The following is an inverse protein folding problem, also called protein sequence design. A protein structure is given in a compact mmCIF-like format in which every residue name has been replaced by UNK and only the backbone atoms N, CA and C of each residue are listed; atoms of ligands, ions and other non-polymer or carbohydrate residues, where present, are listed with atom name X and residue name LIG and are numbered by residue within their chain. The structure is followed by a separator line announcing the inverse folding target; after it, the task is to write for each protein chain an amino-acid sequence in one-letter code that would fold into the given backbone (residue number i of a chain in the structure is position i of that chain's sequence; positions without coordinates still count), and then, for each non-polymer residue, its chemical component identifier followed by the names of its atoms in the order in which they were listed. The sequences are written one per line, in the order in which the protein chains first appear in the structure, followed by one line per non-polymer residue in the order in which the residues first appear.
data_IF_589953962341
#
_entry.id   IF_589953962341
#
_cell.length_a   1.000
_cell.length_b   1.000
_cell.length_c   1.000
_cell.angle_alpha   90.00
_cell.angle_beta   90.00
_cell.angle_gamma   90.00
#
_symmetry.space_group_name_H-M   'P 1'
#
loop_
_entity.id
_entity.type
_entity.pdbx_description
1 polymer ?
#
# COMPACT_ATOMS: atom_id res chain seq x y z
N UNK A 1 31.29 -10.81 -5.18
CA UNK A 1 30.75 -9.28 -5.69
C UNK A 1 29.34 -9.53 -5.54
N UNK A 2 29.25 -8.24 -4.41
CA UNK A 2 27.62 -8.69 -3.73
C UNK A 2 26.67 -7.57 -4.69
N UNK A 3 25.72 -7.97 -5.40
CA UNK A 3 25.09 -8.46 -6.24
C UNK A 3 24.44 -6.86 -5.17
N UNK A 4 24.03 -5.50 -5.46
CA UNK A 4 23.30 -4.60 -4.96
C UNK A 4 21.05 -4.94 -4.98
N UNK A 5 20.95 -5.36 -3.69
CA UNK A 5 19.33 -5.93 -4.26
C UNK A 5 18.53 -4.36 -4.03
N UNK A 6 17.63 -4.61 -4.72
CA UNK A 6 16.49 -3.57 -4.81
C UNK A 6 14.86 -4.24 -5.01
N UNK A 7 13.95 -3.27 -4.04
CA UNK A 7 12.40 -3.52 -3.98
C UNK A 7 11.59 -2.48 -4.32
N UNK A 8 10.41 -3.04 -3.94
CA UNK A 8 9.29 -1.90 -4.51
C UNK A 8 7.99 -2.92 -3.37
N UNK A 9 7.70 -2.23 -2.50
CA UNK A 9 6.42 -2.53 -1.40
C UNK A 9 5.43 -1.44 -1.47
N UNK A 10 4.38 -2.40 -2.19
CA UNK A 10 2.65 -1.73 -2.55
C UNK A 10 1.97 -2.35 -1.49
N UNK A 11 1.75 -1.24 -0.80
CA UNK A 11 0.84 -1.14 0.36
C UNK A 11 1.42 -1.27 1.41
N UNK A 12 2.72 -0.44 1.75
CA UNK A 12 3.97 0.11 2.86
C UNK A 12 3.18 0.30 4.18
N UNK A 13 1.62 0.90 4.38
CA UNK A 13 1.17 1.15 5.35
C UNK A 13 2.00 1.74 6.26
N UNK A 14 2.23 1.64 7.59
CA UNK A 14 2.99 2.39 8.70
C UNK A 14 4.40 2.34 8.51
N UNK A 15 4.95 1.79 7.60
CA UNK A 15 6.09 1.48 6.99
C UNK A 15 7.10 0.68 7.92
N UNK A 16 6.68 0.06 8.62
CA UNK A 16 7.53 -0.99 9.78
C UNK A 16 6.67 -2.22 10.09
N UNK A 17 5.16 -1.69 10.73
CA UNK A 17 4.28 -3.25 11.58
C UNK A 17 4.10 -3.90 10.08
N UNK A 18 4.33 -5.30 10.24
CA UNK A 18 4.27 -6.80 8.83
C UNK A 18 4.92 -6.04 7.20
N UNK A 19 6.06 -5.04 7.82
CA UNK A 19 6.59 -4.77 6.61
C UNK A 19 7.85 -5.69 6.12
N UNK A 20 7.19 -6.26 4.45
CA UNK A 20 8.18 -7.48 3.69
C UNK A 20 9.56 -6.86 3.94
N UNK A 21 9.53 -6.15 3.45
CA UNK A 21 11.23 -5.33 3.07
C UNK A 21 11.86 -4.70 4.15
N UNK A 22 11.25 -4.48 5.36
CA UNK A 22 12.39 -4.11 6.53
C UNK A 22 13.89 -4.65 6.95
N UNK A 23 13.60 -6.05 6.75
CA UNK A 23 14.77 -7.01 6.78
C UNK A 23 15.48 -7.16 6.10
N UNK A 24 14.86 -6.77 4.26
CA UNK A 24 15.64 -6.39 3.32
C UNK A 24 16.71 -5.18 3.45
N UNK A 25 16.20 -4.69 3.85
CA UNK A 25 16.93 -2.96 3.57
C UNK A 25 17.83 -3.21 4.76
N UNK A 26 17.34 -3.51 6.05
CA UNK A 26 18.10 -3.46 7.25
C UNK A 26 19.23 -4.58 7.42
N UNK A 27 18.96 -5.42 6.83
CA UNK A 27 20.26 -6.53 7.20
C UNK A 27 21.06 -6.82 5.77
N UNK A 28 20.55 -6.51 4.33
CA UNK A 28 21.21 -6.98 3.29
C UNK A 28 21.30 -5.83 2.25
N UNK A 29 20.90 -4.35 3.45
CA UNK A 29 21.30 -3.14 2.47
C UNK A 29 20.81 -2.68 1.41
N UNK A 30 19.35 -3.48 0.85
CA UNK A 30 18.57 -3.22 -0.32
C UNK A 30 18.32 -1.87 -0.23
N UNK A 31 17.87 -0.97 -1.60
CA UNK A 31 17.30 -0.12 -1.65
C UNK A 31 15.61 -0.09 -2.24
N UNK A 32 15.17 0.44 -2.05
CA UNK A 32 13.38 0.68 -2.47
C UNK A 32 12.97 1.60 -2.68
N UNK A 33 11.86 1.34 -2.92
CA UNK A 33 10.69 2.37 -2.90
C UNK A 33 9.20 1.62 -1.97
N UNK A 34 8.95 2.12 -1.06
CA UNK A 34 7.65 2.07 -0.30
C UNK A 34 6.17 2.92 -0.62
N UNK A 35 5.26 2.27 -1.46
CA UNK A 35 4.42 2.97 -1.83
C UNK A 35 3.14 2.10 -1.08
N UNK A 36 2.26 3.33 -0.73
CA UNK A 36 1.22 3.74 0.31
C UNK A 36 -0.13 4.99 -0.13
N UNK A 37 -0.96 4.50 -0.47
CA UNK A 37 -2.19 4.89 -1.12
C UNK A 37 -2.76 6.00 0.15
N UNK A 38 -3.01 5.29 0.92
CA UNK A 38 -3.86 5.93 2.24
C UNK A 38 -2.56 7.26 2.49
N UNK A 39 -3.22 8.62 2.56
CA UNK A 39 -2.63 9.70 3.07
C UNK A 39 -2.20 9.57 4.60
N UNK A 40 -3.20 9.19 5.53
CA UNK A 40 -3.00 9.13 6.87
C UNK A 40 -1.88 8.13 6.76
N UNK A 41 -1.99 6.86 6.74
CA UNK A 41 -1.05 5.77 6.90
C UNK A 41 0.24 6.21 6.39
N UNK A 42 0.09 7.10 5.11
CA UNK A 42 1.69 7.38 4.51
C UNK A 42 2.18 8.21 5.58
N UNK A 43 1.42 9.60 6.21
CA UNK A 43 1.80 10.30 6.80
C UNK A 43 2.87 9.63 8.27
N UNK A 44 2.35 8.05 8.96
CA UNK A 44 3.28 7.86 9.97
C UNK A 44 4.01 7.21 8.93
N UNK A 45 4.01 6.66 7.61
CA UNK A 45 5.25 5.74 6.89
C UNK A 45 6.77 7.06 7.41
N UNK A 46 5.86 7.98 6.75
CA UNK A 46 7.39 8.85 6.63
C UNK A 46 7.89 9.20 8.26
N UNK A 47 6.74 9.34 9.10
CA UNK A 47 7.68 9.06 10.70
C UNK A 47 8.82 7.99 10.73
N UNK A 48 8.71 7.02 10.26
CA UNK A 48 9.39 5.84 10.50
C UNK A 48 10.93 6.06 9.85
N UNK A 49 11.21 7.32 9.27
CA UNK A 49 12.19 7.29 8.25
C UNK A 49 13.00 6.25 7.73
N UNK A 50 12.71 5.22 7.21
CA UNK A 50 12.87 4.23 6.16
C UNK A 50 14.39 5.07 5.43
N UNK A 51 15.29 4.22 5.16
CA UNK A 51 16.76 4.24 4.33
C UNK A 51 15.76 4.48 2.99
N UNK A 52 14.47 3.66 2.66
CA UNK A 52 13.61 3.51 1.22
C UNK A 52 13.25 5.23 0.87
N UNK A 53 13.40 5.19 -0.54
CA UNK A 53 11.47 6.08 -0.77
C UNK A 53 10.64 6.09 -0.47
N UNK A 54 9.75 6.95 -0.68
CA UNK A 54 8.24 6.63 0.46
C UNK A 54 7.51 7.69 -0.98
N UNK A 55 6.56 7.24 -1.26
CA UNK A 55 5.57 7.82 -2.58
C UNK A 55 4.15 7.45 -1.92
N UNK A 56 3.37 8.19 -1.65
CA UNK A 56 1.53 8.30 -1.82
C UNK A 56 0.81 8.90 -3.35
N UNK A 57 0.86 7.14 -3.73
CA UNK A 57 0.21 7.18 -4.68
C UNK A 57 -0.03 5.99 -4.75
N UNK A 58 -0.96 5.25 -5.63
CA UNK A 58 -1.47 3.76 -5.77
C UNK A 58 -0.95 3.38 -6.68
N UNK A 59 -1.40 1.79 -7.17
CA UNK A 59 -0.88 1.22 -8.59
C UNK A 59 -2.30 1.21 -9.08
N UNK A 60 -2.32 1.50 -10.56
CA UNK A 60 -3.61 1.46 -11.79
C UNK A 60 -3.14 0.29 -12.75
N UNK A 61 -4.41 0.25 -13.51
CA UNK A 61 -3.82 -0.56 -14.69
C UNK A 61 -4.11 -0.48 -15.86
N UNK A 62 -4.20 1.21 -15.45
CA UNK A 62 -3.99 2.20 -16.78
C UNK A 62 -2.04 2.28 -17.45
N UNK A 63 -2.01 2.29 -18.74
CA UNK A 63 -0.40 1.98 -18.87
C UNK A 63 0.55 3.34 -18.58
N UNK A 64 -0.82 4.65 -18.00
CA UNK A 64 -0.18 5.85 -17.92
C UNK A 64 -0.28 6.01 -16.27
N UNK A 65 -0.20 7.44 -16.08
CA UNK A 65 -0.18 8.38 -14.61
C UNK A 65 -1.80 8.66 -14.81
N UNK A 66 -2.89 8.18 -13.66
CA UNK A 66 -3.99 8.97 -13.23
C UNK A 66 -4.32 9.28 -12.13
N UNK A 67 -5.32 10.77 -12.21
CA UNK A 67 -5.36 10.57 -10.72
C UNK A 67 -7.18 10.07 -10.27
N UNK A 68 -7.19 9.25 -9.58
CA UNK A 68 -8.18 8.50 -8.61
C UNK A 68 -9.08 8.88 -7.23
N UNK A 69 -10.14 8.79 -7.09
CA UNK A 69 -10.37 9.19 -5.65
C UNK A 69 -10.22 7.92 -4.50
N UNK A 70 -9.64 8.45 -3.48
CA UNK A 70 -9.34 7.48 -2.36
C UNK A 70 -10.40 7.19 -1.67
N UNK A 71 -11.01 5.81 -1.27
CA UNK A 71 -12.18 5.54 -0.80
C UNK A 71 -11.58 5.01 0.32
N UNK A 72 -11.92 5.15 1.67
CA UNK A 72 -10.93 5.14 2.90
C UNK A 72 -12.43 3.76 3.57
N UNK A 73 -11.89 2.56 3.76
CA UNK A 73 -12.74 1.54 4.45
C UNK A 73 -13.76 1.60 5.14
N UNK A 74 -14.01 3.16 5.80
CA UNK A 74 -14.94 3.10 6.56
C UNK A 74 -16.38 4.21 5.99
N UNK A 75 -16.19 4.06 4.59
CA UNK A 75 -17.04 3.73 4.17
C UNK A 75 -17.84 2.56 3.90
N UNK A 76 -17.69 1.22 3.97
CA UNK A 76 -18.64 0.14 3.98
C UNK A 76 -19.25 0.03 4.67
N UNK A 77 -20.60 -0.48 4.22
CA UNK A 77 -21.92 -0.61 4.31
C UNK A 77 -21.49 -1.31 5.99
N UNK A 78 -22.34 -0.57 7.23
CA UNK A 78 -22.24 -1.18 8.36
C UNK A 78 -23.26 -2.34 8.39
N UNK A 79 -23.69 -2.97 7.44
CA UNK A 79 -24.00 -4.01 7.16
C UNK A 79 -22.96 -5.42 7.05
N UNK A 80 -22.63 -5.81 8.04
CA UNK A 80 -21.12 -6.97 7.70
C UNK A 80 -22.33 -7.88 8.20
N UNK A 81 -23.75 -8.09 8.39
CA UNK A 81 -24.56 -9.95 8.27
C UNK A 81 -24.30 -10.70 7.74
N UNK A 82 -23.57 -10.75 6.60
CA UNK A 82 -23.02 -11.81 5.53
C UNK A 82 -21.26 -12.03 6.33
N UNK A 83 -20.80 -10.58 6.50
CA UNK A 83 -19.20 -11.16 7.04
C UNK A 83 -18.99 -12.69 7.77
N UNK A 84 -20.11 -12.37 9.12
CA UNK A 84 -20.37 -13.30 10.19
C UNK A 84 -20.93 -14.70 10.09
N UNK A 85 -21.44 -14.99 8.69
CA UNK A 85 -22.28 -16.27 8.20
C UNK A 85 -21.76 -16.92 7.38
N UNK A 86 -20.45 -16.60 6.70
CA UNK A 86 -19.29 -17.04 5.59
C UNK A 86 -18.77 -18.23 6.24
N UNK A 87 -19.15 -19.89 6.08
CA UNK A 87 -18.33 -20.82 6.35
C UNK A 87 -16.86 -20.42 5.82
N UNK A 88 -15.38 -20.94 6.93
CA UNK A 88 -14.76 -20.48 6.61
C UNK A 88 -14.44 -21.34 4.98
N UNK A 89 -13.50 -20.98 3.89
CA UNK A 89 -13.20 -20.69 2.85
C UNK A 89 -14.25 -20.94 1.50
N UNK A 90 -15.14 -20.04 2.11
CA UNK A 90 -16.22 -19.99 0.57
C UNK A 90 -15.77 -18.60 0.49
N UNK A 91 -15.28 -18.28 -0.99
CA UNK A 91 -15.37 -16.81 -1.50
C UNK A 91 -16.49 -16.19 -1.86
N UNK A 92 -16.63 -14.92 -1.03
CA UNK A 92 -18.14 -14.00 -0.93
C UNK A 92 -17.94 -13.67 -2.43
N UNK A 93 -17.83 -14.12 -3.75
CA UNK A 93 -17.93 -13.20 -4.89
C UNK A 93 -18.55 -11.72 -4.87
N UNK A 94 -19.36 -11.72 -4.33
CA UNK A 94 -19.57 -10.16 -4.04
C UNK A 94 -18.57 -9.18 -3.11
N UNK A 95 -18.20 -9.85 -2.17
CA UNK A 95 -16.39 -8.95 -1.81
C UNK A 95 -16.06 -9.00 -2.42
N UNK A 96 -15.49 -9.81 -3.36
CA UNK A 96 -14.60 -10.28 -3.81
C UNK A 96 -14.24 -9.24 -4.91
N UNK A 97 -15.47 -8.78 -5.45
CA UNK A 97 -15.61 -7.65 -6.56
C UNK A 97 -15.96 -6.51 -5.94
N UNK A 98 -16.08 -5.92 -4.84
CA UNK A 98 -16.11 -4.50 -4.13
C UNK A 98 -14.37 -4.84 -3.74
N UNK A 99 -13.74 -5.69 -3.15
CA UNK A 99 -12.39 -5.06 -2.68
C UNK A 99 -11.18 -5.40 -4.34
N UNK A 100 -11.82 -5.94 -5.42
CA UNK A 100 -11.24 -5.84 -6.78
C UNK A 100 -11.58 -4.37 -7.26
N UNK A 101 -12.94 -3.94 -6.99
CA UNK A 101 -13.18 -2.48 -7.39
C UNK A 101 -12.49 -1.28 -6.31
N UNK A 102 -12.64 -1.71 -5.02
CA UNK A 102 -11.66 -0.87 -4.17
C UNK A 102 -9.95 -0.62 -4.45
N UNK A 103 -9.34 -1.53 -5.23
CA UNK A 103 -8.14 -2.07 -4.96
C UNK A 103 -7.73 -1.63 -6.93
N UNK A 104 -8.61 -0.80 -7.23
CA UNK A 104 -8.47 -0.57 -8.98
C UNK A 104 -8.62 0.83 -9.63
N UNK A 105 -9.14 1.70 -7.99
CA UNK A 105 -9.88 2.89 -8.57
C UNK A 105 -9.25 3.88 -7.62
N UNK A 106 -8.28 3.29 -6.80
CA UNK A 106 -7.54 5.14 -5.77
C UNK A 106 -6.05 5.16 -6.59
N UNK A 107 -5.54 6.36 -6.58
CA UNK A 107 -5.34 7.15 -5.94
C UNK A 107 -4.98 8.79 -6.70
N UNK A 108 -4.84 9.79 -6.15
CA UNK A 108 -4.63 11.10 -7.00
C UNK A 108 -3.24 10.88 -6.48
N UNK A 109 -2.16 11.88 -7.85
CA UNK A 109 -0.83 11.60 -7.88
C UNK A 109 -0.82 13.30 -7.48
N UNK A 110 0.23 13.00 -6.27
CA UNK A 110 1.02 14.28 -5.92
C UNK A 110 2.51 14.19 -6.59
N UNK A 111 3.10 14.77 -7.14
CA UNK A 111 4.52 14.81 -7.86
C UNK A 111 6.02 14.84 -7.09
N UNK A 112 5.23 15.21 -5.32
CA UNK A 112 6.47 14.78 -4.34
C UNK A 112 6.69 13.21 -3.98
N UNK A 113 8.09 12.84 -4.71
CA UNK A 113 8.76 12.01 -4.08
C UNK A 113 9.49 12.43 -3.17
N UNK A 114 9.30 11.45 -1.63
CA UNK A 114 10.25 12.12 -1.08
C UNK A 114 11.11 11.02 -0.26
N UNK A 115 12.31 11.08 -0.66
CA UNK A 115 13.32 10.46 0.25
C UNK A 115 13.58 11.08 1.21
N UNK A 116 13.19 10.26 2.50
CA UNK A 116 13.59 10.74 3.86
C UNK A 116 14.82 10.73 4.23
N UNK A 117 15.78 11.59 4.33
CA UNK A 117 16.87 11.51 4.73
C UNK A 117 17.42 12.50 5.63
N UNK A 118 18.28 11.70 6.64
CA UNK A 118 19.12 12.34 7.70
C UNK A 118 18.01 13.20 8.50
#
# INVERSE_FOLDING_TARGET
IEIPGSFLECGAFDGEFLSNTLWLEREFGWKGILVEANPHLFQQLLLKRRRSWAINVCLNTKPYPSKEKFMMASSAPKNTNHLVNGLPGERDKQLEKLISQGSSRLAEFNDSLVQVRD
#
